data_IF_527641579695
#
_entry.id   IF_527641579695
#
_cell.length_a   1.000
_cell.length_b   1.000
_cell.length_c   1.000
_cell.angle_alpha   90.00
_cell.angle_beta   90.00
_cell.angle_gamma   90.00
#
_symmetry.space_group_name_H-M   'P 1'
#
loop_
_entity.id
_entity.type
_entity.pdbx_description
1 polymer ?
#
# COMPACT_ATOMS: atom_id res chain seq x y z
N UNK A 1 3.89 7.66 -8.30
CA UNK A 1 2.55 8.04 -8.99
C UNK A 1 1.31 8.85 -8.08
N UNK A 2 0.97 9.63 -8.62
CA UNK A 2 -0.28 9.98 -7.98
C UNK A 2 -1.33 8.88 -6.85
N UNK A 3 -1.33 8.19 -7.42
CA UNK A 3 -2.25 6.71 -6.48
C UNK A 3 -1.46 6.11 -5.24
N UNK A 4 -0.10 6.97 -4.95
CA UNK A 4 0.49 6.87 -3.94
C UNK A 4 1.09 7.94 -2.94
N UNK A 5 0.48 8.68 -3.27
CA UNK A 5 1.13 10.25 -2.47
C UNK A 5 0.23 10.20 -1.68
N UNK A 6 -0.58 9.92 -1.32
CA UNK A 6 -2.23 10.21 -0.06
C UNK A 6 -2.57 9.33 0.25
N UNK A 7 -2.93 9.14 1.53
CA UNK A 7 -3.46 7.99 1.91
C UNK A 7 -5.30 7.90 1.51
N UNK A 8 -5.75 8.88 0.94
CA UNK A 8 -6.98 8.96 0.57
C UNK A 8 -7.10 8.28 -0.99
N UNK A 9 -5.86 8.82 -2.21
CA UNK A 9 -5.55 8.32 -3.46
C UNK A 9 -5.48 7.15 -3.04
N UNK A 10 -4.57 6.51 -2.23
CA UNK A 10 -4.37 5.27 -2.18
C UNK A 10 -5.21 4.16 -1.96
N UNK A 11 -6.60 4.59 -1.16
CA UNK A 11 -7.51 3.93 -0.61
C UNK A 11 -8.66 4.45 -2.29
N UNK A 12 -8.68 5.53 -2.83
CA UNK A 12 -9.16 5.57 -3.65
C UNK A 12 -9.09 4.14 -4.69
N UNK A 13 -7.34 4.53 -5.11
CA UNK A 13 -6.69 3.37 -6.36
C UNK A 13 -6.96 1.84 -5.78
N UNK A 14 -7.32 1.99 -4.34
CA UNK A 14 -7.79 0.21 -4.10
C UNK A 14 -9.12 -0.21 -4.31
N UNK A 15 -9.85 1.17 -4.26
CA UNK A 15 -11.44 0.81 -5.43
C UNK A 15 -11.46 0.68 -6.09
N UNK A 16 -11.36 1.50 -6.98
CA UNK A 16 -11.02 1.53 -8.38
C UNK A 16 -10.46 -0.22 -9.10
N UNK A 17 -9.28 -0.72 -8.16
CA UNK A 17 -8.64 -1.68 -8.59
C UNK A 17 -7.54 -1.77 -9.68
N UNK A 18 -6.97 -0.35 -9.18
CA UNK A 18 -6.08 0.28 -9.98
C UNK A 18 -4.66 -0.74 -9.81
N UNK A 19 -4.26 -1.01 -11.34
CA UNK A 19 -2.91 -1.54 -11.96
C UNK A 19 -1.92 -1.12 -11.02
N UNK A 20 -1.71 0.03 -10.76
CA UNK A 20 -0.29 0.53 -9.79
C UNK A 20 -0.63 -0.10 -8.14
N UNK A 21 -1.49 -0.56 -7.90
CA UNK A 21 -1.79 -1.19 -6.81
C UNK A 21 -1.31 -2.50 -6.58
N UNK A 22 0.17 -3.11 -6.26
CA UNK A 22 0.99 -4.19 -5.93
C UNK A 22 -0.01 -5.14 -4.77
N UNK A 23 -0.32 -6.46 -4.86
CA UNK A 23 -0.53 -7.42 -3.99
C UNK A 23 0.21 -6.92 -2.81
N UNK A 24 1.31 -6.59 -2.22
CA UNK A 24 1.90 -6.24 -1.32
C UNK A 24 1.32 -5.61 -0.15
N UNK A 25 1.10 -4.26 -1.09
CA UNK A 25 0.47 -3.04 -0.55
C UNK A 25 -0.46 -3.29 0.46
N UNK A 26 -1.37 -4.14 -0.39
CA UNK A 26 -2.37 -4.60 0.55
C UNK A 26 -2.29 -5.15 1.99
N UNK A 27 -1.23 -5.99 1.73
CA UNK A 27 -0.78 -6.86 2.65
C UNK A 27 -0.14 -5.44 3.96
N UNK A 28 0.51 -4.44 3.54
CA UNK A 28 1.31 -3.89 3.96
C UNK A 28 0.24 -3.14 4.64
N UNK A 29 -0.74 -2.75 4.10
CA UNK A 29 -2.05 -1.80 4.55
C UNK A 29 -2.75 -1.92 5.53
N UNK A 30 -3.45 -3.20 5.58
CA UNK A 30 -3.60 -4.17 6.05
C UNK A 30 -3.15 -4.37 7.62
N UNK A 31 -1.88 -4.59 7.62
CA UNK A 31 -0.90 -4.91 8.95
C UNK A 31 -1.09 -3.62 9.64
N UNK A 32 -0.64 -2.05 8.84
CA UNK A 32 -0.79 -1.34 9.76
C UNK A 32 -2.21 -0.73 9.94
N UNK A 33 -3.36 -0.81 9.39
CA UNK A 33 -4.48 -1.06 9.88
C UNK A 33 -5.21 -1.59 10.91
N UNK A 34 -4.72 -2.88 11.31
CA UNK A 34 -4.95 -3.69 12.27
C UNK A 34 -3.59 -3.23 13.43
N UNK A 35 -2.92 -2.37 13.37
CA UNK A 35 -1.80 -2.27 14.97
C UNK A 35 -0.62 -3.65 14.31
N UNK A 36 -0.32 -3.88 13.71
CA UNK A 36 0.47 -5.00 13.58
C UNK A 36 1.83 -4.79 13.18
N UNK A 37 2.91 -4.94 13.42
CA UNK A 37 4.44 -4.82 13.20
C UNK A 37 4.09 -4.92 11.39
N UNK A 38 4.36 -4.61 10.50
CA UNK A 38 4.94 -4.94 9.13
C UNK A 38 6.37 -4.86 8.93
N UNK A 39 6.91 -5.58 8.69
CA UNK A 39 8.46 -5.65 7.74
C UNK A 39 8.69 -6.00 6.44
N UNK A 40 9.22 -5.37 5.33
CA UNK A 40 9.09 -6.22 3.99
C UNK A 40 10.76 -6.45 3.98
N UNK A 41 10.81 -7.76 3.87
CA UNK A 41 12.19 -8.43 3.78
C UNK A 41 13.05 -8.57 2.18
N UNK A 42 11.94 -8.18 1.04
CA UNK A 42 11.78 -8.55 -0.48
C UNK A 42 11.87 -6.97 -0.88
N UNK A 43 12.44 -6.90 -2.06
CA UNK A 43 12.88 -5.62 -2.62
C UNK A 43 11.76 -4.83 -3.44
N UNK A 44 10.52 -5.74 -3.38
CA UNK A 44 9.42 -4.78 -3.87
C UNK A 44 8.93 -3.35 -3.00
N UNK A 45 8.55 -2.84 -3.71
CA UNK A 45 7.70 -1.87 -3.19
C UNK A 45 6.68 -2.57 -1.87
N UNK A 46 6.30 -1.97 -0.97
CA UNK A 46 5.26 -2.49 -0.24
C UNK A 46 4.70 -1.65 0.94
N UNK A 47 5.61 -0.73 1.61
CA UNK A 47 5.47 0.65 2.77
C UNK A 47 6.43 1.38 2.71
N UNK A 48 6.57 1.38 1.16
CA UNK A 48 6.86 2.66 1.43
C UNK A 48 6.44 4.21 0.97
N UNK A 49 6.77 5.03 2.23
CA UNK A 49 6.32 6.23 1.72
C UNK A 49 7.42 7.31 1.23
N UNK A 50 6.52 7.46 -0.07
CA UNK A 50 7.03 8.83 -0.99
C UNK A 50 6.25 9.85 -1.03
#
# INVERSE_FOLDING_TARGET
GAVHETLESFEQAMRDDDPGIAPSMLYAYAALMEGVPYANGAPNLSADVT
#
